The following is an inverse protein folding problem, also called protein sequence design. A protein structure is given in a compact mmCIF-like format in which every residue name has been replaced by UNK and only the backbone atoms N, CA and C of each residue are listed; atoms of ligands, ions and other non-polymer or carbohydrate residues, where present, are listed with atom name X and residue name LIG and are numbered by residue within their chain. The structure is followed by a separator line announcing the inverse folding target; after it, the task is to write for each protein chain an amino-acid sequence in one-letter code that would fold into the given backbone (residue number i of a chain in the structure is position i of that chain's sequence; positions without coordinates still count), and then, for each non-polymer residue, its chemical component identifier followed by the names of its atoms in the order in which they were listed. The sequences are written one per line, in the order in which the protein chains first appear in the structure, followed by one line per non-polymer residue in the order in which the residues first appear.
data_IF_853600791555
#
_entry.id   IF_853600791555
#
_cell.length_a   1.000
_cell.length_b   1.000
_cell.length_c   1.000
_cell.angle_alpha   90.00
_cell.angle_beta   90.00
_cell.angle_gamma   90.00
#
_symmetry.space_group_name_H-M   'P 1'
#
loop_
_entity.id
_entity.type
_entity.pdbx_description
1 polymer ?
#
# COMPACT_ATOMS: atom_id res chain seq x y z
N UNK A 1 38.81 -25.36 -23.82
CA UNK A 1 37.83 -24.89 -24.38
C UNK A 1 36.90 -25.70 -23.69
N UNK A 2 36.87 -26.83 -22.93
CA UNK A 2 36.25 -27.18 -22.29
C UNK A 2 35.38 -26.98 -20.87
N UNK A 3 36.14 -26.18 -20.21
CA UNK A 3 35.15 -24.90 -19.07
C UNK A 3 34.20 -24.45 -19.45
N UNK A 4 33.93 -23.37 -20.35
CA UNK A 4 33.26 -22.73 -20.59
C UNK A 4 31.90 -23.49 -20.97
N UNK A 5 31.78 -25.20 -21.36
CA UNK A 5 30.66 -25.71 -21.55
C UNK A 5 30.29 -26.07 -20.09
N UNK A 6 30.86 -26.66 -19.29
CA UNK A 6 30.63 -27.16 -17.77
C UNK A 6 29.97 -25.30 -17.21
N UNK A 7 30.29 -24.41 -17.39
CA UNK A 7 30.07 -23.12 -17.04
C UNK A 7 28.26 -22.96 -17.18
N UNK A 8 28.20 -23.35 -18.70
CA UNK A 8 27.13 -23.09 -19.97
C UNK A 8 25.75 -23.84 -19.58
N UNK A 9 26.24 -25.21 -19.09
CA UNK A 9 25.20 -26.06 -18.73
C UNK A 9 24.83 -26.16 -17.07
N UNK A 10 25.56 -25.50 -16.09
CA UNK A 10 25.75 -25.28 -14.87
C UNK A 10 24.45 -24.54 -14.87
N UNK A 11 24.72 -22.96 -15.73
CA UNK A 11 23.50 -21.58 -15.43
C UNK A 11 22.49 -22.11 -16.19
N UNK A 12 22.14 -23.12 -17.10
CA UNK A 12 21.11 -23.58 -18.07
C UNK A 12 19.93 -24.28 -16.74
N UNK A 13 20.72 -25.07 -16.21
CA UNK A 13 20.63 -25.80 -15.37
C UNK A 13 20.03 -25.25 -13.91
N UNK A 14 20.68 -24.39 -13.41
CA UNK A 14 20.32 -23.04 -12.43
C UNK A 14 19.01 -22.32 -13.22
N UNK A 15 19.02 -21.94 -14.48
CA UNK A 15 17.82 -21.21 -14.76
C UNK A 15 16.47 -21.62 -15.21
N UNK A 16 16.76 -22.85 -15.35
CA UNK A 16 15.46 -23.64 -15.35
C UNK A 16 14.66 -23.93 -13.95
N UNK A 17 15.23 -24.45 -13.01
CA UNK A 17 15.43 -24.54 -11.96
C UNK A 17 14.54 -23.14 -10.99
N UNK A 18 15.77 -22.31 -11.08
CA UNK A 18 15.39 -20.70 -10.80
C UNK A 18 13.94 -20.32 -11.02
N UNK A 19 13.41 -20.85 -12.68
CA UNK A 19 12.60 -20.27 -13.67
C UNK A 19 11.04 -20.47 -13.06
N UNK A 20 10.84 -21.16 -11.81
CA UNK A 20 9.91 -21.63 -11.06
C UNK A 20 10.06 -20.90 -9.69
N UNK A 21 10.69 -21.18 -9.05
CA UNK A 21 11.15 -20.40 -8.25
C UNK A 21 11.46 -18.49 -7.69
N UNK A 22 11.76 -17.76 -9.26
CA UNK A 22 11.11 -16.68 -9.10
C UNK A 22 9.76 -15.92 -9.23
N UNK A 23 9.00 -16.64 -9.59
CA UNK A 23 7.29 -16.53 -9.73
C UNK A 23 6.97 -17.18 -8.29
N UNK A 24 7.59 -17.50 -7.03
CA UNK A 24 7.24 -17.63 -6.04
C UNK A 24 7.39 -16.89 -4.86
N UNK A 25 8.39 -16.10 -5.41
CA UNK A 25 9.17 -14.94 -4.26
C UNK A 25 8.36 -13.65 -4.36
N UNK A 26 7.86 -13.19 -3.38
CA UNK A 26 6.59 -12.43 -3.02
C UNK A 26 7.51 -10.46 -3.21
N UNK A 27 6.89 -10.04 -4.34
CA UNK A 27 7.59 -8.93 -5.01
C UNK A 27 7.00 -7.78 -3.86
N UNK A 28 7.88 -6.95 -3.94
CA UNK A 28 7.89 -5.24 -3.25
C UNK A 28 7.73 -4.41 -4.21
N UNK A 29 6.58 -3.51 -4.48
CA UNK A 29 6.82 -2.51 -5.26
C UNK A 29 6.94 -1.06 -4.86
N UNK A 30 7.54 -0.15 -4.81
CA UNK A 30 8.00 0.88 -4.19
C UNK A 30 7.87 1.80 -5.26
N UNK A 31 6.99 2.71 -5.17
CA UNK A 31 6.93 3.75 -6.22
C UNK A 31 7.38 5.20 -5.45
N UNK A 32 8.06 6.49 -5.40
CA UNK A 32 8.45 7.59 -4.85
C UNK A 32 8.40 8.95 -5.89
N UNK A 33 7.71 9.66 -5.82
CA UNK A 33 7.69 11.25 -6.53
C UNK A 33 8.82 11.34 -6.55
N UNK A 34 10.26 11.65 -7.11
CA UNK A 34 11.29 12.38 -7.27
C UNK A 34 11.67 14.20 -6.76
N UNK A 35 10.26 14.39 -6.97
CA UNK A 35 10.09 15.91 -6.29
C UNK A 35 9.37 16.56 -6.92
N UNK A 36 9.17 18.07 -6.94
CA UNK A 36 7.94 18.77 -6.90
C UNK A 36 7.91 19.37 -7.74
N UNK A 37 7.88 18.92 -9.30
CA UNK A 37 7.67 19.46 -10.43
C UNK A 37 6.63 18.38 -11.16
N UNK A 38 5.63 19.50 -11.55
CA UNK A 38 4.74 18.77 -12.25
C UNK A 38 4.80 17.71 -13.93
N UNK A 39 5.77 18.28 -14.43
CA UNK A 39 6.47 17.21 -15.32
C UNK A 39 6.85 16.43 -14.89
N UNK A 40 8.09 15.97 -13.58
CA UNK A 40 7.94 15.04 -12.90
C UNK A 40 6.78 14.25 -12.37
N UNK A 41 5.86 14.89 -12.21
CA UNK A 41 4.90 14.20 -11.40
C UNK A 41 4.07 13.81 -12.72
N UNK A 42 3.33 14.13 -13.80
CA UNK A 42 2.89 13.53 -14.53
C UNK A 42 3.50 12.71 -15.66
N UNK A 43 5.37 12.05 -15.19
CA UNK A 43 6.39 11.23 -15.61
C UNK A 43 6.08 10.16 -14.73
N UNK A 44 6.06 10.52 -13.69
CA UNK A 44 5.67 9.20 -12.46
C UNK A 44 4.41 8.54 -12.22
N UNK A 45 3.33 9.34 -12.57
CA UNK A 45 2.35 8.72 -12.99
C UNK A 45 1.76 7.92 -13.85
N UNK A 46 2.42 8.25 -15.26
CA UNK A 46 2.84 7.93 -16.46
C UNK A 46 3.72 6.46 -16.28
N UNK A 47 4.81 6.33 -15.36
CA UNK A 47 5.91 5.08 -15.31
C UNK A 47 4.85 4.12 -14.63
N UNK A 48 4.25 5.08 -13.18
CA UNK A 48 3.87 3.92 -12.37
C UNK A 48 2.41 3.13 -12.88
N UNK A 49 1.59 3.99 -14.01
CA UNK A 49 0.76 3.30 -14.59
C UNK A 49 0.98 1.68 -15.44
N UNK A 50 2.16 2.54 -16.49
CA UNK A 50 3.39 1.37 -17.05
C UNK A 50 3.36 0.13 -15.99
N UNK A 51 4.04 0.56 -15.27
CA UNK A 51 4.69 -0.48 -14.39
C UNK A 51 3.47 -0.95 -13.49
N UNK A 52 2.56 -0.78 -13.36
CA UNK A 52 1.10 -1.68 -12.40
C UNK A 52 0.55 -2.09 -13.38
N UNK A 53 0.46 -2.00 -15.07
CA UNK A 53 0.13 -2.92 -15.78
C UNK A 53 0.80 -3.77 -16.63
N UNK A 54 2.15 -3.99 -15.89
CA UNK A 54 2.88 -5.45 -16.29
C UNK A 54 2.44 -6.11 -15.16
N UNK A 55 2.91 -5.74 -13.79
CA UNK A 55 3.01 -6.14 -12.59
C UNK A 55 1.60 -6.72 -12.35
N UNK A 56 0.44 -6.16 -13.25
CA UNK A 56 -1.38 -7.15 -13.16
C UNK A 56 -0.84 -8.84 -13.83
N UNK A 57 0.15 -9.02 -14.70
CA UNK A 57 0.00 -10.03 -14.92
C UNK A 57 1.44 -11.48 -13.77
N UNK A 58 1.92 -10.70 -13.06
CA UNK A 58 2.44 -11.52 -11.65
C UNK A 58 2.07 -12.06 -10.68
N UNK A 59 1.96 -13.32 -10.36
CA UNK A 59 1.20 -13.90 -9.22
C UNK A 59 1.36 -13.45 -8.00
N UNK A 60 2.33 -12.75 -7.11
CA UNK A 60 2.31 -12.10 -5.98
C UNK A 60 3.26 -11.06 -5.60
N UNK A 61 2.54 -10.04 -5.54
CA UNK A 61 2.59 -8.88 -4.92
C UNK A 61 2.23 -8.98 -3.54
N UNK A 62 3.62 -8.76 -2.35
CA UNK A 62 3.10 -8.93 -1.12
C UNK A 62 3.19 -7.35 -1.07
N UNK A 63 3.54 -6.35 -1.06
CA UNK A 63 3.71 -5.37 -0.48
C UNK A 63 3.76 -4.08 -1.51
N UNK A 64 2.69 -2.84 -1.74
CA UNK A 64 3.01 -1.49 -2.52
C UNK A 64 2.96 -0.41 -1.77
N UNK A 65 3.66 0.34 -2.12
CA UNK A 65 4.46 1.48 -1.22
C UNK A 65 4.56 2.34 -2.25
N UNK A 66 3.27 3.60 -2.29
CA UNK A 66 3.31 4.99 -3.23
C UNK A 66 3.21 5.92 -2.28
N UNK A 67 4.98 6.64 -2.49
CA UNK A 67 4.47 7.90 -2.12
C UNK A 67 4.60 9.33 -3.18
N UNK A 68 3.19 9.42 -3.21
CA UNK A 68 3.25 10.73 -4.40
C UNK A 68 2.50 12.02 -3.56
N UNK A 69 3.40 12.98 -2.83
CA UNK A 69 3.37 14.34 -2.91
C UNK A 69 3.31 15.43 -3.42
N UNK A 70 2.56 15.57 -4.28
CA UNK A 70 2.49 16.85 -5.23
C UNK A 70 0.68 17.11 -5.13
N UNK A 71 0.62 18.47 -4.39
CA UNK A 71 0.27 19.53 -4.13
C UNK A 71 -1.28 20.24 -4.89
N UNK A 72 -1.84 18.67 -5.38
CA UNK A 72 -3.05 19.12 -6.43
C UNK A 72 -3.84 17.74 -6.67
N UNK A 73 -5.47 17.70 -6.33
CA UNK A 73 -6.44 17.35 -7.02
C UNK A 73 -6.47 16.52 -8.34
N UNK A 74 -5.64 16.86 -9.24
CA UNK A 74 -5.09 16.70 -10.57
C UNK A 74 -5.48 15.07 -10.70
N UNK A 75 -4.27 14.54 -9.53
CA UNK A 75 -4.05 13.18 -9.81
C UNK A 75 -4.78 12.43 -8.60
N UNK A 76 -5.76 12.65 -8.38
CA UNK A 76 -6.87 11.68 -7.54
C UNK A 76 -7.43 10.52 -8.00
N UNK A 77 -7.86 10.38 -9.57
CA UNK A 77 -8.20 9.73 -10.15
C UNK A 77 -7.25 8.52 -10.41
N UNK A 78 -5.70 9.04 -10.72
CA UNK A 78 -5.07 8.45 -10.41
C UNK A 78 -4.30 7.19 -9.45
N UNK A 79 -4.51 8.39 -8.14
CA UNK A 79 -4.38 7.42 -7.08
C UNK A 79 -5.25 6.08 -6.84
N UNK A 80 -6.62 6.65 -6.81
CA UNK A 80 -7.73 5.82 -6.70
C UNK A 80 -7.81 4.34 -7.58
N UNK A 81 -6.78 4.57 -9.07
CA UNK A 81 -6.27 3.13 -9.62
C UNK A 81 -5.25 2.80 -9.06
N UNK A 82 -4.41 3.28 -8.37
CA UNK A 82 -3.27 2.33 -7.91
C UNK A 82 -4.04 1.85 -6.83
N UNK A 83 -4.98 2.77 -5.46
CA UNK A 83 -5.62 1.59 -4.38
C UNK A 83 -6.59 0.82 -5.19
N UNK A 84 -7.11 0.78 -6.16
CA UNK A 84 -7.73 -0.46 -7.12
C UNK A 84 -7.34 -1.70 -7.34
N UNK A 85 -5.83 -1.44 -7.48
CA UNK A 85 -4.88 -1.77 -8.23
C UNK A 85 -4.53 -3.06 -6.87
N UNK A 86 -3.85 -2.30 -5.54
CA UNK A 86 -3.55 -2.90 -4.57
C UNK A 86 -4.72 -3.43 -4.15
N UNK A 87 -5.52 -3.70 -3.88
CA UNK A 87 -6.75 -3.87 -3.09
C UNK A 87 -7.28 -4.90 -3.55
N UNK A 88 -7.56 -4.76 -5.43
CA UNK A 88 -8.62 -5.57 -5.96
C UNK A 88 -7.91 -6.54 -6.99
N UNK A 89 -6.73 -6.07 -7.78
CA UNK A 89 -6.41 -6.51 -8.69
C UNK A 89 -4.55 -7.39 -8.03
N UNK A 90 -3.82 -6.42 -7.80
CA UNK A 90 -2.76 -7.22 -6.45
C UNK A 90 -2.59 -8.16 -5.29
N UNK A 91 -4.42 -8.06 -4.98
CA UNK A 91 -4.27 -8.11 -3.24
C UNK A 91 -3.33 -8.57 -2.15
N UNK A 92 -2.52 -7.07 -2.47
CA UNK A 92 -1.40 -7.11 -1.19
C UNK A 92 -1.58 -7.30 -0.04
N UNK A 93 -0.81 -7.58 0.69
CA UNK A 93 -1.11 -8.02 2.26
C UNK A 93 -0.09 -6.52 3.18
N UNK A 94 0.63 -5.71 2.39
CA UNK A 94 1.03 -4.44 2.85
C UNK A 94 0.96 -3.42 1.76
N UNK A 95 0.57 -2.62 2.32
CA UNK A 95 -0.27 -1.38 1.47
C UNK A 95 0.46 0.12 2.60
N UNK A 96 0.97 1.00 1.49
CA UNK A 96 1.34 2.03 2.28
C UNK A 96 1.41 3.14 1.43
N UNK A 97 0.54 4.16 1.70
CA UNK A 97 0.04 5.63 0.44
C UNK A 97 0.15 6.58 1.39
N UNK A 98 0.94 7.56 0.90
CA UNK A 98 1.01 8.67 1.22
C UNK A 98 1.02 9.64 -0.28
N UNK A 99 -0.11 10.58 0.33
CA UNK A 99 -0.40 11.77 -0.88
C UNK A 99 -0.63 13.02 0.18
N UNK A 100 -1.40 13.71 -1.37
CA UNK A 100 -1.74 15.42 -0.36
C UNK A 100 -2.40 15.05 0.49
N UNK A 101 -2.59 16.06 1.52
CA UNK A 101 -3.56 16.84 2.47
C UNK A 101 -5.04 16.61 1.79
N UNK A 102 -6.31 16.09 1.85
CA UNK A 102 -7.72 16.14 1.62
C UNK A 102 -7.61 14.95 0.50
N UNK A 103 -7.22 14.31 0.52
CA UNK A 103 -7.41 12.88 -0.35
C UNK A 103 -8.30 12.00 0.31
N UNK A 104 -9.63 11.64 0.08
CA UNK A 104 -10.19 11.05 0.26
C UNK A 104 -10.30 9.88 -0.10
N UNK A 105 -9.73 8.63 0.84
CA UNK A 105 -9.38 7.40 0.48
C UNK A 105 -10.65 6.41 -0.10
N UNK A 106 -10.23 5.79 -1.47
CA UNK A 106 -11.69 5.34 -2.05
C UNK A 106 -12.60 4.01 -1.02
N UNK A 107 -13.58 4.29 -1.53
CA UNK A 107 -14.68 3.01 -0.80
C UNK A 107 -14.41 1.60 -0.96
N UNK A 108 -14.18 1.55 -1.86
CA UNK A 108 -13.71 -0.08 -2.68
C UNK A 108 -12.23 -0.24 -1.40
N UNK A 109 -11.80 0.06 -1.17
CA UNK A 109 -10.75 -0.56 -0.10
C UNK A 109 -11.16 -0.24 1.30
N UNK A 110 -12.42 -0.06 2.06
CA UNK A 110 -12.76 -0.36 3.06
C UNK A 110 -13.44 -1.87 2.94
N UNK A 111 -13.64 -2.48 2.21
CA UNK A 111 -14.25 -4.07 2.17
C UNK A 111 -12.53 -5.11 1.65
N UNK A 112 -11.67 -4.14 2.18
CA UNK A 112 -10.64 -5.74 1.76
C UNK A 112 -10.31 -6.36 2.73
N UNK A 113 -10.10 -7.60 2.55
CA UNK A 113 -9.67 -8.96 3.60
C UNK A 113 -8.78 -9.77 2.87
N UNK A 114 -7.60 -9.04 2.52
CA UNK A 114 -6.18 -9.77 2.40
C UNK A 114 -4.95 -8.70 2.65
N UNK A 115 -5.17 -7.26 3.46
CA UNK A 115 -4.38 -6.85 4.23
C UNK A 115 -3.95 -6.54 5.54
N UNK A 116 -3.00 -6.94 5.71
CA UNK A 116 -2.39 -7.13 6.99
C UNK A 116 -1.90 -6.00 7.62
N UNK A 117 -1.14 -5.17 6.55
CA UNK A 117 -0.58 -3.97 7.11
C UNK A 117 -1.69 -2.19 5.98
N UNK A 118 -1.93 -1.46 6.76
CA UNK A 118 -2.21 -0.60 5.70
C UNK A 118 -1.40 1.05 6.45
N UNK A 119 -0.84 1.34 6.04
CA UNK A 119 0.06 3.09 6.12
C UNK A 119 -0.63 3.65 5.49
N UNK A 120 -1.60 4.61 5.86
CA UNK A 120 -2.40 5.85 5.03
C UNK A 120 -1.42 7.38 5.65
N UNK A 121 -0.82 8.02 4.70
CA UNK A 121 -0.12 8.93 5.39
C UNK A 121 -1.27 10.52 4.51
N UNK A 122 -1.82 11.81 5.01
CA UNK A 122 -2.54 12.84 4.58
C UNK A 122 -3.68 12.24 3.73
N UNK A 123 -4.12 11.39 4.28
CA UNK A 123 -5.01 10.72 3.38
C UNK A 123 -7.15 11.10 4.70
N UNK A 124 -7.89 11.25 4.26
CA UNK A 124 -9.27 11.63 4.81
C UNK A 124 -9.63 10.02 4.91
N UNK A 125 -10.33 9.72 5.89
CA UNK A 125 -10.73 8.39 6.23
C UNK A 125 -12.46 9.05 6.08
N UNK A 126 -13.38 8.18 5.36
CA UNK A 126 -14.86 8.53 5.70
C UNK A 126 -16.10 7.44 5.06
N UNK A 127 -15.58 6.42 5.73
CA UNK A 127 -16.33 4.94 5.08
C UNK A 127 -18.19 5.57 5.05
N UNK A 128 -18.74 5.19 3.85
CA UNK A 128 -20.53 5.33 4.24
C UNK A 128 -20.96 3.69 4.48
N UNK A 129 -19.64 3.00 3.99
CA UNK A 129 -20.53 1.28 4.63
C UNK A 129 -19.91 1.05 6.12
N UNK A 130 -19.97 -0.37 5.92
CA UNK A 130 -19.53 -1.40 6.66
C UNK A 130 -17.92 -1.63 6.10
N UNK A 131 -17.27 -1.57 7.26
CA UNK A 131 -15.44 -1.30 6.92
C UNK A 131 -15.25 -3.02 7.77
N UNK A 132 -14.52 -3.86 6.24
CA UNK A 132 -14.13 -5.46 6.49
C UNK A 132 -12.66 -5.43 5.65
N UNK A 133 -12.33 -5.18 7.22
CA UNK A 133 -10.35 -5.44 7.05
C UNK A 133 -10.03 -6.46 8.00
N UNK A 134 -11.02 -7.86 8.13
CA UNK A 134 -10.99 -9.24 8.98
C UNK A 134 -9.28 -9.40 9.31
N UNK A 135 -8.62 -9.37 8.53
CA UNK A 135 -7.38 -9.83 8.96
C UNK A 135 -5.89 -8.75 9.11
N UNK A 136 -6.69 -7.55 8.82
CA UNK A 136 -5.55 -6.63 9.23
C UNK A 136 -5.16 -6.67 10.92
N UNK A 137 -3.46 -6.47 10.70
CA UNK A 137 -2.46 -6.74 11.85
C UNK A 137 -2.30 -5.24 12.30
N UNK A 138 -1.76 -4.35 11.84
CA UNK A 138 -1.31 -3.06 11.84
C UNK A 138 -1.91 -2.13 10.32
N UNK A 139 -1.85 -1.01 11.77
CA UNK A 139 -3.14 0.27 10.90
C UNK A 139 -2.33 1.50 11.85
N UNK A 140 -1.76 2.24 10.44
CA UNK A 140 -0.95 3.39 10.62
C UNK A 140 -1.46 4.41 9.64
N UNK A 141 -1.56 6.19 10.38
CA UNK A 141 -2.22 7.39 10.06
C UNK A 141 -1.11 8.14 10.67
N UNK A 142 -0.95 8.76 9.72
CA UNK A 142 -0.18 9.86 9.26
C UNK A 142 -0.38 11.43 9.14
N UNK A 143 -0.55 12.32 9.98
CA UNK A 143 -1.42 13.88 9.74
C UNK A 143 -3.16 13.42 8.71
N UNK A 144 -3.47 12.46 9.59
CA UNK A 144 -5.08 11.95 9.04
C UNK A 144 -6.09 13.66 9.57
N UNK A 145 -6.62 13.55 8.67
CA UNK A 145 -8.29 14.00 9.12
C UNK A 145 -9.58 12.99 8.64
N UNK A 146 -10.12 12.77 10.68
CA UNK A 146 -10.88 11.75 10.40
C UNK A 146 -12.13 12.77 10.82
N UNK A 147 -13.41 12.88 10.37
CA UNK A 147 -14.70 13.35 10.28
C UNK A 147 -15.09 12.46 11.64
N UNK A 148 -16.04 13.28 12.04
CA UNK A 148 -16.64 12.80 13.29
C UNK A 148 -17.44 11.65 13.20
N UNK A 149 -17.95 11.04 12.53
CA UNK A 149 -18.88 10.22 12.08
C UNK A 149 -17.80 8.73 11.80
N UNK A 150 -16.59 9.47 11.17
CA UNK A 150 -15.44 7.59 11.03
C UNK A 150 -14.65 7.45 12.40
N UNK A 151 -14.88 8.46 13.45
CA UNK A 151 -14.45 8.52 14.65
C UNK A 151 -14.94 7.74 15.57
N UNK A 152 -16.30 7.52 15.59
CA UNK A 152 -17.41 6.50 16.39
C UNK A 152 -17.07 4.74 16.04
N UNK A 153 -16.90 4.64 14.68
CA UNK A 153 -16.87 3.32 14.04
C UNK A 153 -15.32 3.02 14.60
N UNK A 154 -14.51 3.84 14.47
CA UNK A 154 -13.04 3.70 14.99
C UNK A 154 -13.31 3.37 16.38
N UNK A 155 -13.72 4.08 17.21
CA UNK A 155 -14.18 3.70 18.73
C UNK A 155 -14.14 2.20 19.00
N UNK A 156 -15.46 1.77 18.25
CA UNK A 156 -16.16 0.45 18.41
C UNK A 156 -14.87 -0.75 18.21
N UNK A 157 -14.05 -0.19 16.82
CA UNK A 157 -13.26 -1.17 16.70
C UNK A 157 -12.01 -0.85 17.51
N UNK A 158 -11.57 0.16 18.06
CA UNK A 158 -10.08 0.41 19.11
C UNK A 158 -10.46 -0.51 20.34
N UNK A 159 -11.58 -0.70 21.05
CA UNK A 159 -12.33 -0.86 22.06
C UNK A 159 -12.33 -2.59 21.75
N UNK A 160 -12.52 -3.01 20.63
CA UNK A 160 -12.43 -4.60 20.45
C UNK A 160 -10.73 -4.61 20.03
N UNK A 161 -9.81 -3.92 19.96
CA UNK A 161 -8.42 -4.04 20.52
C UNK A 161 -7.77 -3.73 21.52
N UNK A 162 -8.58 -3.30 22.11
CA UNK A 162 -8.22 -2.57 23.70
C UNK A 162 -8.12 -3.63 24.36
N UNK A 163 -8.84 -5.04 24.28
CA UNK A 163 -8.86 -5.91 25.03
C UNK A 163 -7.86 -6.64 24.30
N UNK A 164 -6.95 -6.77 23.30
CA UNK A 164 -6.13 -8.11 23.39
C UNK A 164 -4.60 -7.34 22.85
N UNK A 165 -4.13 -5.86 23.43
CA UNK A 165 -3.16 -5.70 22.83
C UNK A 165 -2.59 -4.49 23.59
N UNK A 166 -1.43 -4.47 24.40
CA UNK A 166 -0.37 -3.36 25.13
C UNK A 166 0.03 -2.32 23.97
N UNK A 167 -0.22 -2.13 23.33
CA UNK A 167 0.67 -1.07 22.86
C UNK A 167 0.30 0.20 21.92
N UNK A 168 -0.74 0.26 22.10
CA UNK A 168 -1.59 2.01 21.37
C UNK A 168 -1.56 2.67 22.58
N UNK A 169 -1.49 2.05 23.57
CA UNK A 169 -1.42 3.19 25.13
C UNK A 169 -0.33 4.55 25.15
N UNK A 170 0.96 3.80 24.52
CA UNK A 170 1.64 4.61 23.88
C UNK A 170 1.41 6.03 23.45
N UNK A 171 0.53 6.12 22.23
CA UNK A 171 0.29 6.90 21.15
C UNK A 171 -0.31 7.52 22.02
N UNK A 172 -1.47 7.60 22.67
CA UNK A 172 -2.56 7.96 23.66
C UNK A 172 -1.77 9.03 24.57
N UNK A 173 -1.14 8.54 25.18
CA UNK A 173 0.13 9.73 26.45
C UNK A 173 0.62 10.42 25.38
N UNK A 174 1.09 10.30 24.56
CA UNK A 174 1.94 11.29 23.59
C UNK A 174 0.78 12.35 22.89
N UNK A 175 -0.39 12.09 22.53
CA UNK A 175 -1.45 12.80 22.23
C UNK A 175 -2.06 14.07 23.56
N UNK A 176 -2.03 13.90 24.69
CA UNK A 176 -2.75 14.20 26.01
C UNK A 176 -1.72 15.05 26.03
N UNK A 177 -0.56 15.14 25.60
CA UNK A 177 0.75 15.84 26.34
C UNK A 177 1.00 17.42 25.55
N UNK A 178 0.06 17.28 24.38
CA UNK A 178 0.36 18.29 23.06
C UNK A 178 -1.21 19.58 23.21
N UNK A 179 -2.12 19.22 24.37
CA UNK A 179 -3.09 19.83 24.39
C UNK A 179 -3.24 20.46 25.44
#
# INVERSE_FOLDING_TARGET
MLLKNKAVVRTSVLSKRWQFLWKSVPVSLYFVLPGHDEKKASNFVASTHRELHYWRYCRKIRKLEVIFSFGIEFFAIDVDLWVHFATKIAKVEDFKLEYCLGYEFPQIAYKNTFLKKLVLQYCTLNPTGSVNWSILLSLSFGNVELKEDAIKKYYQVALTWSACNCMMLRAFILWKSAI
#
